data_IF_442365993154
#
_entry.id   IF_442365993154
#
_cell.length_a   1.000
_cell.length_b   1.000
_cell.length_c   1.000
_cell.angle_alpha   90.00
_cell.angle_beta   90.00
_cell.angle_gamma   90.00
#
_symmetry.space_group_name_H-M   'P 1'
#
loop_
_entity.id
_entity.type
_entity.pdbx_description
1 polymer ?
#
# COMPACT_ATOMS: atom_id res chain seq x y z
N UNK A 1 6.61 22.18 12.46
CA UNK A 1 6.03 22.33 11.51
C UNK A 1 5.65 22.64 10.40
N UNK A 2 6.22 22.51 8.98
CA UNK A 2 6.27 23.26 8.10
C UNK A 2 4.78 22.76 7.31
N UNK A 3 4.39 23.63 6.13
CA UNK A 3 3.32 23.52 5.68
C UNK A 3 3.86 22.65 4.53
N UNK A 4 4.05 21.36 4.45
CA UNK A 4 4.13 20.61 2.91
C UNK A 4 3.50 20.72 2.02
N UNK A 5 2.25 21.72 1.89
CA UNK A 5 1.52 21.59 0.44
C UNK A 5 2.09 23.60 0.29
N UNK A 6 2.61 24.54 1.18
CA UNK A 6 3.26 25.33 0.67
C UNK A 6 4.31 25.58 0.09
N UNK A 7 5.26 24.12 0.88
CA UNK A 7 6.80 24.14 0.41
C UNK A 7 6.51 23.27 -0.80
N UNK A 8 5.55 22.59 -1.10
CA UNK A 8 5.54 22.69 -2.70
C UNK A 8 5.09 23.22 -3.53
N UNK A 9 4.51 24.42 -3.17
CA UNK A 9 3.80 25.52 -4.29
C UNK A 9 4.83 26.84 -3.98
N UNK A 10 5.48 26.78 -2.95
CA UNK A 10 6.67 27.97 -3.15
C UNK A 10 7.50 27.84 -2.92
N UNK A 11 8.37 26.36 -3.16
CA UNK A 11 9.50 26.00 -3.13
C UNK A 11 11.33 27.05 -2.59
N UNK A 12 11.40 27.85 -2.96
CA UNK A 12 12.53 29.19 -3.53
C UNK A 12 12.36 30.03 -2.29
N UNK A 13 10.96 30.18 -1.53
CA UNK A 13 11.07 30.63 -0.56
C UNK A 13 11.38 30.14 0.65
N UNK A 14 11.52 28.62 1.23
CA UNK A 14 11.61 27.93 2.02
C UNK A 14 13.04 27.68 1.41
N UNK A 15 14.06 27.49 0.27
CA UNK A 15 15.02 27.16 0.32
C UNK A 15 15.90 28.86 0.70
N UNK A 16 15.90 29.94 0.52
CA UNK A 16 16.15 31.45 0.63
C UNK A 16 16.13 31.89 1.78
N UNK A 17 14.58 30.98 2.78
CA UNK A 17 14.29 31.23 4.16
C UNK A 17 15.37 30.35 4.79
N UNK A 18 16.00 29.07 3.98
CA UNK A 18 16.52 27.96 5.09
C UNK A 18 18.09 28.88 4.90
N UNK A 19 18.83 29.41 3.77
CA UNK A 19 19.56 29.70 3.33
C UNK A 19 20.25 31.04 4.34
N UNK A 20 19.19 31.86 4.72
CA UNK A 20 19.06 33.02 4.94
C UNK A 20 19.36 33.05 6.67
N UNK A 21 18.92 31.94 7.29
CA UNK A 21 18.97 31.60 8.79
C UNK A 21 20.23 30.62 9.08
N UNK A 22 21.01 29.81 7.46
CA UNK A 22 22.15 29.35 8.26
C UNK A 22 21.69 27.73 8.09
N UNK A 23 20.51 27.41 8.24
CA UNK A 23 19.96 26.02 7.98
C UNK A 23 20.14 25.40 6.26
N UNK A 24 20.58 24.51 7.21
CA UNK A 24 21.36 23.05 6.17
C UNK A 24 20.14 21.70 5.59
N UNK A 25 18.89 22.61 5.32
CA UNK A 25 17.91 21.19 5.23
C UNK A 25 18.00 21.43 3.79
N UNK A 26 18.44 20.17 3.18
CA UNK A 26 18.02 19.82 1.79
C UNK A 26 16.32 19.70 1.62
N UNK A 27 15.94 20.98 0.64
CA UNK A 27 14.43 21.21 0.41
C UNK A 27 14.21 20.44 -0.60
N UNK A 28 15.14 20.66 -1.84
CA UNK A 28 15.05 19.60 -2.57
C UNK A 28 15.08 18.13 -2.68
N UNK A 29 15.87 17.48 -1.64
CA UNK A 29 15.25 15.99 -1.04
C UNK A 29 14.35 15.89 -0.43
N UNK A 30 13.92 16.83 0.07
CA UNK A 30 12.70 16.63 1.13
C UNK A 30 11.35 16.26 0.10
N UNK A 31 11.29 17.27 -0.83
CA UNK A 31 10.27 17.56 -2.00
C UNK A 31 10.61 16.16 -2.74
N UNK A 32 11.64 15.44 -2.91
CA UNK A 32 11.76 13.85 -4.18
C UNK A 32 11.14 13.27 -2.81
N UNK A 33 11.33 13.44 -1.69
CA UNK A 33 11.38 12.06 -0.99
C UNK A 33 9.13 12.51 -0.08
N UNK A 34 8.44 13.68 -0.64
CA UNK A 34 7.55 13.67 -0.36
C UNK A 34 6.47 13.37 -1.52
N UNK A 35 7.17 13.25 -3.04
CA UNK A 35 6.43 12.99 -3.73
C UNK A 35 6.41 11.54 -4.27
N UNK A 36 7.33 11.02 -3.88
CA UNK A 36 7.99 9.26 -3.87
C UNK A 36 6.52 8.94 -2.51
N UNK A 37 6.51 9.40 -1.60
CA UNK A 37 5.77 9.00 -0.50
C UNK A 37 4.28 9.30 -1.28
N UNK A 38 3.79 10.55 -1.21
CA UNK A 38 2.10 10.33 -1.80
C UNK A 38 1.75 9.23 -3.36
N UNK A 39 3.34 8.97 -4.03
CA UNK A 39 2.92 7.81 -4.99
C UNK A 39 2.58 6.91 -4.54
N UNK A 40 3.22 6.13 -3.38
CA UNK A 40 3.08 5.00 -2.78
C UNK A 40 2.14 5.36 -1.62
N UNK A 41 1.81 5.67 -1.36
CA UNK A 41 0.31 6.40 -0.51
C UNK A 41 -1.20 5.89 -1.55
N UNK A 42 -0.60 6.52 -2.98
CA UNK A 42 -1.53 6.64 -4.37
C UNK A 42 -1.64 4.88 -4.31
N UNK A 43 -0.62 3.89 -4.31
CA UNK A 43 -0.74 2.55 -4.76
C UNK A 43 -1.25 1.57 -3.32
N UNK A 44 -0.80 2.38 -1.86
CA UNK A 44 -1.39 1.55 -1.11
C UNK A 44 -2.82 1.52 -1.06
N UNK A 45 -3.27 2.70 -1.09
CA UNK A 45 -4.88 3.01 -1.45
C UNK A 45 -5.39 1.97 -2.66
N UNK A 46 -4.75 2.10 -3.39
CA UNK A 46 -5.41 1.27 -4.62
C UNK A 46 -5.22 -0.16 -4.62
N UNK A 47 -4.10 -0.71 -3.84
CA UNK A 47 -4.33 -2.14 -3.28
C UNK A 47 -5.14 -2.79 -2.81
N UNK A 48 -5.20 -1.78 -1.42
CA UNK A 48 -6.33 -2.06 -0.51
C UNK A 48 -7.61 -1.96 -1.23
N UNK A 49 -8.16 -0.96 -2.13
CA UNK A 49 -9.24 -1.28 -2.48
C UNK A 49 -9.87 -2.51 -3.55
N UNK A 50 -8.61 -2.64 -3.97
CA UNK A 50 -8.35 -4.05 -5.17
C UNK A 50 -8.78 -5.49 -4.09
N UNK A 51 -7.69 -5.30 -3.33
CA UNK A 51 -7.85 -6.34 -2.45
C UNK A 51 -9.64 -6.22 -1.35
N UNK A 52 -10.31 -5.31 -1.16
CA UNK A 52 -11.64 -5.58 -0.69
C UNK A 52 -12.81 -5.93 -1.67
N UNK A 53 -12.06 -5.03 -3.06
CA UNK A 53 -13.21 -5.77 -4.01
C UNK A 53 -12.98 -7.44 -4.56
N UNK A 54 -11.94 -7.21 -4.77
CA UNK A 54 -11.56 -9.31 -4.86
C UNK A 54 -12.43 -9.97 -3.36
N UNK A 55 -12.06 -9.44 -2.22
CA UNK A 55 -12.61 -10.33 -1.12
C UNK A 55 -14.02 -10.32 -1.26
N UNK A 56 -14.86 -9.28 -1.93
CA UNK A 56 -16.56 -9.48 -1.96
C UNK A 56 -16.76 -10.09 -3.15
N UNK A 57 -15.83 -10.09 -4.23
CA UNK A 57 -16.20 -10.47 -5.29
C UNK A 57 -15.85 -12.50 -5.15
N UNK A 58 -14.97 -12.84 -4.28
CA UNK A 58 -14.53 -14.25 -4.39
C UNK A 58 -15.16 -14.81 -2.98
N UNK A 59 -14.71 -13.68 -1.91
CA UNK A 59 -15.07 -14.24 -0.53
C UNK A 59 -16.39 -15.56 -0.58
N UNK A 60 -17.49 -14.96 -1.18
CA UNK A 60 -18.61 -16.02 -0.70
C UNK A 60 -18.55 -17.32 -1.59
N UNK A 61 -17.89 -17.34 -2.42
CA UNK A 61 -17.96 -18.41 -3.06
C UNK A 61 -16.85 -19.35 -2.35
N UNK A 62 -15.52 -18.74 -1.89
CA UNK A 62 -14.67 -19.55 -1.52
C UNK A 62 -15.02 -20.31 -0.04
N UNK A 63 -16.33 -19.70 0.71
CA UNK A 63 -17.32 -19.65 1.79
C UNK A 63 -18.09 -20.55 1.57
N UNK A 64 -18.54 -20.84 0.34
CA UNK A 64 -19.77 -21.85 0.09
C UNK A 64 -18.70 -23.12 -0.17
N UNK A 65 -17.74 -23.18 -1.12
CA UNK A 65 -16.79 -24.39 -1.78
C UNK A 65 -16.18 -24.52 -0.59
N UNK A 66 -15.94 -24.08 0.89
CA UNK A 66 -15.05 -24.63 2.30
C UNK A 66 -16.70 -25.30 2.77
N UNK A 67 -17.86 -25.08 2.54
CA UNK A 67 -18.90 -25.37 3.48
C UNK A 67 -19.33 -26.59 2.41
N UNK A 68 -19.24 -26.84 1.13
CA UNK A 68 -19.26 -28.05 0.27
C UNK A 68 -18.35 -29.43 0.68
N UNK A 69 -16.82 -28.72 1.21
CA UNK A 69 -16.23 -30.04 1.13
C UNK A 69 -16.30 -30.20 2.55
N UNK A 70 -16.80 -29.73 3.49
CA UNK A 70 -17.36 -30.37 4.74
C UNK A 70 -18.55 -31.76 4.71
N UNK A 71 -19.39 -31.37 3.40
CA UNK A 71 -20.42 -32.84 2.84
C UNK A 71 -19.81 -33.67 2.11
N UNK A 72 -18.47 -33.51 1.29
CA UNK A 72 -18.65 -34.03 0.02
C UNK A 72 -17.47 -35.63 0.57
N UNK A 73 -18.28 -36.44 0.07
CA UNK A 73 -17.25 -37.90 -0.07
C UNK A 73 -15.60 -37.32 -0.48
N UNK A 74 -14.68 -38.72 0.15
CA UNK A 74 -13.30 -38.26 0.09
C UNK A 74 -12.85 -38.42 -1.48
N UNK A 75 -13.45 -38.61 -2.40
CA UNK A 75 -13.36 -38.86 -4.13
C UNK A 75 -13.49 -37.56 -4.43
N UNK A 76 -14.23 -36.92 -4.05
CA UNK A 76 -14.47 -35.44 -4.55
C UNK A 76 -13.80 -34.23 -3.74
N UNK A 77 -13.21 -34.17 -2.54
CA UNK A 77 -12.92 -33.57 -1.96
C UNK A 77 -11.45 -32.83 -2.90
N UNK A 78 -10.64 -33.99 -3.37
CA UNK A 78 -9.11 -33.11 -4.14
C UNK A 78 -9.97 -32.15 -5.18
N UNK A 79 -10.78 -32.36 -6.07
CA UNK A 79 -11.38 -31.66 -6.92
C UNK A 79 -11.93 -30.42 -6.36
N UNK A 80 -12.86 -30.16 -4.92
CA UNK A 80 -13.08 -29.41 -4.33
C UNK A 80 -11.77 -28.06 -3.80
N UNK A 81 -10.66 -28.70 -3.06
CA UNK A 81 -9.58 -28.33 -2.49
C UNK A 81 -8.37 -27.51 -3.78
N UNK A 82 -8.61 -28.34 -4.66
CA UNK A 82 -7.91 -27.51 -6.10
C UNK A 82 -8.71 -26.16 -6.43
N UNK A 83 -10.13 -26.20 -6.52
CA UNK A 83 -10.63 -25.20 -6.67
C UNK A 83 -11.03 -23.77 -5.65
N UNK A 84 -10.91 -24.32 -4.79
CA UNK A 84 -10.75 -23.31 -3.46
C UNK A 84 -8.89 -22.70 -3.72
N UNK A 85 -8.69 -23.74 -3.64
CA UNK A 85 -6.70 -22.96 -3.59
C UNK A 85 -6.62 -21.85 -4.97
N UNK A 86 -7.17 -22.50 -6.34
CA UNK A 86 -6.96 -21.39 -7.32
C UNK A 86 -7.57 -20.24 -6.58
N UNK A 87 -8.97 -20.22 -6.27
CA UNK A 87 -9.66 -18.81 -5.75
C UNK A 87 -8.90 -18.29 -4.55
N UNK A 88 -8.22 -18.92 -3.55
CA UNK A 88 -7.43 -18.26 -2.59
C UNK A 88 -6.09 -17.43 -3.31
N UNK A 89 -6.10 -17.96 -4.36
CA UNK A 89 -4.22 -17.63 -5.06
C UNK A 89 -4.67 -16.11 -5.49
N UNK A 90 -5.51 -15.29 -6.21
CA UNK A 90 -5.68 -14.05 -5.92
C UNK A 90 -5.62 -13.27 -4.85
N UNK A 91 -6.52 -13.50 -3.99
CA UNK A 91 -6.55 -12.65 -2.51
C UNK A 91 -5.48 -12.88 -1.86
N UNK A 92 -4.27 -14.01 -1.98
CA UNK A 92 -2.84 -14.08 -1.15
C UNK A 92 -2.03 -13.04 -1.73
N UNK A 93 -1.94 -12.95 -3.58
CA UNK A 93 -1.04 -11.96 -3.83
C UNK A 93 -1.48 -10.58 -3.97
N UNK A 94 -3.01 -10.20 -3.95
CA UNK A 94 -3.48 -9.23 -3.14
C UNK A 94 -2.92 -8.60 -2.07
N UNK A 95 -3.09 -9.63 -0.98
CA UNK A 95 -2.52 -9.54 0.50
C UNK A 95 -0.87 -9.04 0.81
N UNK A 96 -0.19 -10.02 -0.55
CA UNK A 96 1.24 -9.62 -1.06
C UNK A 96 1.57 -7.67 -1.16
N UNK A 97 0.50 -7.73 -2.28
CA UNK A 97 0.96 -6.50 -2.67
C UNK A 97 0.67 -5.36 -1.76
N UNK A 98 -0.69 -5.14 -1.00
CA UNK A 98 -0.79 -4.11 -0.46
C UNK A 98 0.47 -4.59 0.84
N UNK A 99 0.87 -5.78 1.43
CA UNK A 99 2.01 -5.31 2.26
C UNK A 99 3.49 -4.64 1.94
N UNK A 100 3.88 -4.74 0.81
CA UNK A 100 4.67 -4.22 0.23
C UNK A 100 4.57 -2.88 -0.06
N UNK A 101 3.23 -2.69 -0.82
CA UNK A 101 3.15 -0.75 -0.54
C UNK A 101 3.08 -0.30 0.97
N UNK A 102 2.47 -1.13 1.42
CA UNK A 102 2.73 -0.37 3.14
C UNK A 102 4.03 -0.34 3.80
N UNK A 103 4.69 -1.38 3.12
CA UNK A 103 6.63 -1.18 3.76
C UNK A 103 6.95 -0.03 3.07
N UNK A 104 6.62 0.13 1.77
CA UNK A 104 7.42 1.57 1.17
C UNK A 104 6.94 2.49 1.30
N UNK A 105 5.58 2.61 2.08
CA UNK A 105 5.21 4.02 2.66
C UNK A 105 6.14 4.06 3.74
N UNK A 106 6.23 3.44 5.19
CA UNK A 106 7.00 3.44 6.08
C UNK A 106 8.40 3.83 5.32
N UNK A 107 8.92 2.84 4.65
CA UNK A 107 10.53 3.20 4.22
C UNK A 107 10.34 4.68 4.07
N UNK A 108 9.85 4.97 3.46
CA UNK A 108 9.75 6.38 3.01
C UNK A 108 9.32 7.78 4.17
N UNK A 109 8.50 7.08 5.10
CA UNK A 109 8.25 7.68 6.55
C UNK A 109 8.92 8.30 7.21
N UNK A 110 10.17 7.20 7.48
CA UNK A 110 11.28 7.86 8.07
C UNK A 110 12.64 8.95 7.71
N UNK A 111 12.94 8.81 6.49
CA UNK A 111 13.49 9.83 6.34
C UNK A 111 13.29 11.03 5.56
N UNK A 112 11.77 11.43 5.66
CA UNK A 112 11.20 12.16 5.61
C UNK A 112 10.80 13.16 6.84
N UNK A 113 10.56 12.10 7.71
CA UNK A 113 10.60 12.90 9.15
C UNK A 113 12.13 13.02 9.74
N UNK A 114 13.15 12.81 9.00
CA UNK A 114 13.78 13.38 9.77
C UNK A 114 14.79 14.48 9.01
N UNK A 115 13.98 15.14 7.89
CA UNK A 115 13.96 16.04 6.95
C UNK A 115 13.33 16.88 7.36
N UNK A 116 12.57 16.90 8.30
CA UNK A 116 10.98 17.95 9.05
C UNK A 116 11.29 18.78 10.01
#
# INVERSE_FOLDING_TARGET
MIDLKDLRENPDRYIEGARAKGSNVDIPKLLELDAKRREALSRQESARAEQKRISKEIGPQIGKLKGQLKKVDEADRPGLEAEIAKLEAAPAALKQTVQAAEAEVAELDGPLEDLL
#
